data_IF_648142760498
#
_entry.id   IF_648142760498
#
_cell.length_a   1.000
_cell.length_b   1.000
_cell.length_c   1.000
_cell.angle_alpha   90.00
_cell.angle_beta   90.00
_cell.angle_gamma   90.00
#
_symmetry.space_group_name_H-M   'P 1'
#
loop_
_entity.id
_entity.type
_entity.pdbx_description
1 polymer ?
#
# COMPACT_ATOMS: atom_id res chain seq x y z
N UNK A 1 -9.72 12.74 10.75
CA UNK A 1 -8.60 12.88 9.54
C UNK A 1 -8.85 12.62 8.50
N UNK A 2 -8.37 13.71 7.40
CA UNK A 2 -8.43 14.36 6.11
C UNK A 2 -7.60 12.88 5.33
N UNK A 3 -8.15 12.19 4.73
CA UNK A 3 -8.13 10.96 3.47
C UNK A 3 -7.60 11.80 2.56
N UNK A 4 -7.47 13.48 2.31
CA UNK A 4 -7.74 14.25 0.80
C UNK A 4 -9.01 14.25 0.15
N UNK A 5 -9.47 13.04 0.29
CA UNK A 5 -11.14 12.91 -0.59
C UNK A 5 -11.99 14.75 -0.03
N UNK A 6 -12.64 14.60 -0.62
CA UNK A 6 -13.93 16.13 -0.89
C UNK A 6 -14.73 15.65 -0.84
N UNK A 7 -15.87 16.44 -0.08
CA UNK A 7 -17.43 16.02 -0.07
C UNK A 7 -18.08 16.78 -1.44
N UNK A 8 -19.28 16.63 -1.97
CA UNK A 8 -20.02 16.91 -2.85
C UNK A 8 -19.60 18.04 -3.69
N UNK A 9 -19.65 18.46 -2.70
CA UNK A 9 -19.10 20.10 -2.40
C UNK A 9 -17.65 20.25 -3.35
N UNK A 10 -16.89 19.57 -3.36
CA UNK A 10 -15.83 19.72 -3.99
C UNK A 10 -14.72 20.60 -3.61
N UNK A 11 -14.80 21.01 -2.58
CA UNK A 11 -14.52 21.98 -1.18
C UNK A 11 -14.23 21.69 0.01
N UNK A 12 -15.21 20.73 0.86
CA UNK A 12 -14.77 20.35 2.01
C UNK A 12 -13.98 19.36 2.23
N UNK A 13 -13.06 19.01 2.89
CA UNK A 13 -12.95 17.28 3.44
C UNK A 13 -13.54 16.88 3.59
N UNK A 14 -13.73 15.73 3.43
CA UNK A 14 -14.25 14.49 4.13
C UNK A 14 -13.31 14.65 5.27
N UNK A 15 -14.79 14.25 6.34
CA UNK A 15 -14.26 13.81 7.83
C UNK A 15 -14.28 12.35 8.24
N UNK A 16 -14.08 11.79 9.35
CA UNK A 16 -14.09 10.31 9.90
C UNK A 16 -15.39 9.90 10.03
N UNK A 17 -16.97 11.00 10.25
CA UNK A 17 -18.25 10.39 10.17
C UNK A 17 -18.11 10.02 8.57
N UNK A 18 -18.33 11.21 7.72
CA UNK A 18 -18.68 11.03 5.92
C UNK A 18 -17.71 9.23 5.76
N UNK A 19 -16.65 9.06 6.05
CA UNK A 19 -15.63 7.98 6.23
C UNK A 19 -16.22 7.25 6.60
N UNK A 20 -16.55 6.81 7.68
CA UNK A 20 -17.45 5.75 8.42
C UNK A 20 -18.73 5.76 7.35
N UNK A 21 -19.50 6.47 7.12
CA UNK A 21 -20.56 6.41 6.35
C UNK A 21 -20.66 5.41 5.12
N UNK A 22 -19.97 5.94 3.68
CA UNK A 22 -19.41 5.78 2.85
C UNK A 22 -18.65 4.22 2.97
N UNK A 23 -18.02 3.60 3.80
CA UNK A 23 -17.29 2.45 3.89
C UNK A 23 -18.33 1.64 4.46
N UNK A 24 -19.18 1.84 5.42
CA UNK A 24 -19.95 0.75 5.99
C UNK A 24 -21.27 0.11 4.88
N UNK A 25 -21.25 1.50 4.11
CA UNK A 25 -22.50 1.03 2.88
C UNK A 25 -21.84 0.29 2.40
N UNK A 26 -20.79 0.67 1.61
CA UNK A 26 -19.56 -0.47 0.71
C UNK A 26 -19.87 -1.67 1.46
N UNK A 27 -19.24 -1.48 2.52
CA UNK A 27 -18.96 -2.78 3.34
C UNK A 27 -20.57 -4.13 3.14
N UNK A 28 -21.61 -3.28 3.16
CA UNK A 28 -23.19 -4.08 3.15
C UNK A 28 -23.43 -4.34 1.48
N UNK A 29 -22.97 -3.77 0.84
CA UNK A 29 -23.49 -4.34 -0.07
C UNK A 29 -22.35 -5.12 -0.93
N UNK A 30 -21.14 -5.24 -0.38
CA UNK A 30 -19.75 -6.14 -1.16
C UNK A 30 -19.95 -7.29 -0.49
N UNK A 31 -20.65 -7.16 1.72
CA UNK A 31 -20.30 -8.86 2.25
C UNK A 31 -21.89 -9.54 1.64
N UNK A 32 -22.84 -8.53 1.00
CA UNK A 32 -23.79 -9.67 0.09
C UNK A 32 -23.55 -10.29 -0.39
N UNK A 33 -22.28 -9.92 -1.87
CA UNK A 33 -21.76 -10.37 -2.70
C UNK A 33 -20.61 -11.39 -2.76
N UNK A 34 -20.24 -11.52 -1.58
CA UNK A 34 -19.29 -12.40 -1.01
C UNK A 34 -17.72 -11.47 -1.19
N UNK A 35 -18.11 -10.34 -1.36
CA UNK A 35 -16.28 -9.47 -1.70
C UNK A 35 -16.29 -9.35 -0.43
N UNK A 36 -14.84 -8.88 0.13
CA UNK A 36 -14.02 -8.56 0.89
C UNK A 36 -13.98 -6.57 0.92
N UNK A 37 -14.04 -5.92 1.53
CA UNK A 37 -13.53 -4.31 2.09
C UNK A 37 -12.17 -4.09 2.46
N UNK A 38 -11.44 -3.32 2.54
CA UNK A 38 -10.45 -2.76 2.21
C UNK A 38 -11.13 -1.07 3.12
N UNK A 39 -10.92 -0.35 4.24
CA UNK A 39 -10.88 0.80 4.63
C UNK A 39 -9.27 1.28 4.60
N UNK A 40 -9.57 2.80 4.57
CA UNK A 40 -8.22 3.19 4.85
C UNK A 40 -8.60 4.45 5.99
N UNK A 41 -7.28 4.56 6.89
CA UNK A 41 -7.59 5.54 7.71
C UNK A 41 -6.24 6.50 7.82
N UNK A 42 -6.25 7.75 7.77
CA UNK A 42 -5.21 7.90 7.84
C UNK A 42 -4.74 9.43 6.97
N UNK A 43 -3.65 9.99 7.47
CA UNK A 43 -3.08 10.44 6.26
C UNK A 43 -1.64 9.74 6.20
N UNK A 44 -1.64 9.31 4.41
CA UNK A 44 -0.23 8.95 4.04
C UNK A 44 0.81 10.32 4.30
N UNK A 45 1.64 10.23 4.35
CA UNK A 45 3.18 10.78 4.06
C UNK A 45 4.22 10.87 5.04
N UNK A 46 5.32 11.66 4.36
CA UNK A 46 6.23 11.01 5.06
C UNK A 46 6.97 11.81 6.10
N UNK A 47 7.52 10.87 7.32
CA UNK A 47 7.65 11.38 8.87
C UNK A 47 8.80 12.24 8.34
N UNK A 48 9.76 11.84 7.18
CA UNK A 48 10.88 12.32 6.97
C UNK A 48 10.72 14.65 6.75
N UNK A 49 9.78 14.42 6.01
CA UNK A 49 9.46 15.63 5.28
C UNK A 49 8.23 16.34 6.52
N UNK A 50 7.50 16.06 6.80
CA UNK A 50 5.75 16.19 7.20
C UNK A 50 5.00 16.78 5.90
N UNK A 51 5.30 16.46 5.09
CA UNK A 51 4.32 16.53 3.99
C UNK A 51 3.69 15.36 3.80
N UNK A 52 2.47 15.77 3.77
CA UNK A 52 0.90 15.03 3.14
C UNK A 52 1.11 14.37 1.80
N UNK A 53 0.55 13.39 1.51
CA UNK A 53 0.91 13.27 0.28
C UNK A 53 -0.26 13.98 -0.91
N UNK A 54 0.03 14.01 -2.01
CA UNK A 54 -0.98 15.20 -3.03
C UNK A 54 -0.73 14.03 -4.38
N UNK A 55 -0.92 13.04 -4.41
CA UNK A 55 -0.85 11.88 -5.64
C UNK A 55 -1.90 12.65 -6.72
N UNK A 56 -2.92 12.81 -6.77
CA UNK A 56 -3.66 13.16 -7.14
C UNK A 56 -3.88 14.92 -7.44
N UNK A 57 -3.17 15.36 -6.79
CA UNK A 57 -3.08 16.87 -6.78
C UNK A 57 -3.61 17.73 -5.54
N UNK A 58 -4.74 16.57 -4.62
CA UNK A 58 -5.56 16.91 -3.25
C UNK A 58 -4.46 16.03 -2.40
N UNK A 59 -4.46 17.02 -1.38
CA UNK A 59 -3.60 16.12 -0.01
C UNK A 59 -3.81 17.79 0.83
N UNK A 60 -3.05 17.30 2.01
CA UNK A 60 -2.87 18.68 2.22
C UNK A 60 -1.91 19.53 2.31
N UNK A 61 -2.12 20.86 2.45
CA UNK A 61 -0.90 21.97 1.36
C UNK A 61 0.09 22.25 2.94
N UNK A 62 -0.23 21.84 4.00
CA UNK A 62 0.75 22.62 4.92
C UNK A 62 1.69 21.33 5.83
N UNK A 63 2.84 21.58 6.24
CA UNK A 63 3.48 20.46 7.03
C UNK A 63 2.44 19.67 8.14
N UNK A 64 2.27 18.59 8.34
CA UNK A 64 1.68 17.92 9.35
C UNK A 64 2.39 17.45 10.74
N UNK A 65 2.01 17.85 11.85
CA UNK A 65 2.48 17.21 12.94
C UNK A 65 2.80 15.52 12.26
N UNK A 66 4.26 15.10 13.63
CA UNK A 66 4.33 13.11 13.28
C UNK A 66 2.77 12.73 13.72
N UNK A 67 2.09 12.54 14.90
CA UNK A 67 0.66 12.28 14.82
C UNK A 67 -0.11 12.54 14.08
N UNK A 68 0.11 13.50 12.78
CA UNK A 68 -1.07 13.39 12.09
C UNK A 68 -0.56 12.94 10.74
N UNK A 69 0.63 12.20 11.02
CA UNK A 69 0.85 11.66 9.37
C UNK A 69 0.88 9.55 10.19
N UNK A 70 0.09 9.66 11.17
CA UNK A 70 0.15 8.35 11.69
C UNK A 70 -1.09 7.98 12.05
N UNK A 71 -1.79 7.21 11.75
CA UNK A 71 -3.78 6.49 12.18
C UNK A 71 -3.37 6.38 13.58
N UNK A 72 -4.51 6.81 14.48
CA UNK A 72 -4.63 6.56 15.76
C UNK A 72 -5.23 5.35 15.79
N UNK A 73 -4.98 5.23 17.04
CA UNK A 73 -5.07 3.63 17.13
C UNK A 73 -6.62 3.20 17.98
N UNK A 74 -7.13 4.40 18.74
CA UNK A 74 -8.28 4.28 19.24
C UNK A 74 -9.97 4.51 17.73
N UNK A 75 -9.17 5.75 16.58
CA UNK A 75 -9.81 6.32 15.72
C UNK A 75 -10.57 4.72 15.25
N UNK A 76 -8.57 4.13 14.60
CA UNK A 76 -8.63 3.00 13.79
C UNK A 76 -9.73 1.74 14.64
N UNK A 77 -10.02 1.55 15.60
CA UNK A 77 -10.45 0.78 16.21
C UNK A 77 -11.89 1.03 16.32
N UNK A 78 -12.49 2.08 16.58
CA UNK A 78 -14.19 2.83 16.07
C UNK A 78 -14.31 2.41 14.71
N UNK A 79 -13.27 2.92 13.53
CA UNK A 79 -13.89 3.01 12.39
C UNK A 79 -14.15 1.23 12.05
N UNK A 80 -12.87 0.44 12.43
CA UNK A 80 -13.79 -0.60 12.27
C UNK A 80 -14.85 -1.65 12.97
N UNK A 81 -14.89 -1.21 14.02
CA UNK A 81 -16.24 -1.30 14.98
C UNK A 81 -17.67 -0.74 14.34
N UNK A 82 -17.60 0.11 13.65
CA UNK A 82 -18.64 1.03 12.94
C UNK A 82 -18.72 0.74 11.55
N UNK A 83 -17.30 0.40 10.55
CA UNK A 83 -17.75 -0.10 9.66
C UNK A 83 -17.58 -1.48 9.30
N UNK A 84 -17.43 -2.51 10.10
CA UNK A 84 -17.05 -3.79 9.74
C UNK A 84 -16.12 -4.34 8.35
N UNK A 85 -15.21 -3.18 8.24
CA UNK A 85 -13.99 -4.02 7.20
C UNK A 85 -13.26 -5.07 7.35
N UNK A 86 -13.26 -5.70 6.51
CA UNK A 86 -12.08 -6.62 6.42
C UNK A 86 -10.38 -6.51 6.84
N UNK A 87 -10.22 -5.29 6.08
CA UNK A 87 -8.89 -4.83 6.29
C UNK A 87 -8.70 -3.39 6.59
N UNK A 88 -7.95 -3.09 6.89
CA UNK A 88 -7.51 -1.63 7.16
C UNK A 88 -5.99 -1.21 6.67
N UNK A 89 -5.95 -0.54 5.93
CA UNK A 89 -5.15 0.31 5.42
C UNK A 89 -4.91 1.38 6.61
N UNK A 90 -3.18 1.71 6.92
CA UNK A 90 -3.02 2.39 8.14
C UNK A 90 -1.64 3.42 7.81
N UNK A 91 -1.85 4.78 8.06
CA UNK A 91 -0.62 5.29 7.93
C UNK A 91 0.06 5.32 8.80
N UNK A 92 1.73 5.10 8.24
CA UNK A 92 2.42 4.49 9.16
C UNK A 92 3.81 5.61 8.80
N UNK A 93 3.96 6.41 8.03
CA UNK A 93 4.84 7.07 7.68
C UNK A 93 5.28 7.16 6.63
N UNK A 94 4.66 6.85 5.34
CA UNK A 94 4.57 6.35 4.05
C UNK A 94 3.87 7.20 3.35
N UNK A 95 4.59 7.26 2.02
CA UNK A 95 3.62 7.89 1.01
C UNK A 95 4.02 7.07 -0.49
N UNK A 96 2.70 7.18 -1.25
CA UNK A 96 3.53 6.95 -2.47
C UNK A 96 4.08 7.43 -3.53
N UNK A 97 3.91 6.68 -4.52
CA UNK A 97 5.65 7.34 -5.45
C UNK A 97 6.96 7.06 -5.09
N UNK A 98 7.80 7.48 -6.08
CA UNK A 98 8.87 7.33 -6.37
C UNK A 98 10.06 8.10 -5.19
N UNK A 99 9.57 9.27 -5.16
CA UNK A 99 10.05 10.29 -4.49
C UNK A 99 9.91 10.37 -2.70
N UNK A 100 10.41 9.26 -2.00
CA UNK A 100 9.37 8.97 -0.61
C UNK A 100 10.47 9.57 0.67
N UNK A 101 11.92 9.44 0.23
CA UNK A 101 12.73 10.19 1.07
C UNK A 101 13.72 10.32 0.32
N UNK A 102 14.47 11.30 0.95
CA UNK A 102 15.38 12.00 0.42
C UNK A 102 17.08 11.34 1.13
N UNK A 103 17.27 10.98 2.01
CA UNK A 103 18.34 10.16 2.67
C UNK A 103 18.40 8.46 2.55
N UNK A 104 19.33 8.01 2.70
CA UNK A 104 18.94 6.74 2.97
C UNK A 104 18.53 6.29 4.62
N UNK A 105 17.34 5.28 4.38
CA UNK A 105 16.43 5.15 5.52
C UNK A 105 17.53 4.68 7.03
N UNK A 106 17.40 4.91 8.18
CA UNK A 106 18.34 4.74 9.37
C UNK A 106 17.40 3.33 10.44
N UNK A 107 16.88 2.83 9.72
CA UNK A 107 15.56 1.79 10.57
C UNK A 107 14.73 2.52 11.25
N UNK A 108 14.20 3.46 11.25
CA UNK A 108 13.55 4.50 11.72
C UNK A 108 12.37 4.86 10.88
N UNK A 109 12.24 4.51 9.82
CA UNK A 109 11.21 4.97 8.49
C UNK A 109 9.90 4.49 8.69
N UNK A 110 9.64 3.30 9.45
CA UNK A 110 7.89 2.89 9.79
C UNK A 110 8.21 3.24 11.13
N UNK A 111 6.66 3.60 11.63
CA UNK A 111 6.05 3.81 13.14
C UNK A 111 5.97 2.33 13.58
N UNK A 112 6.60 1.53 13.38
CA UNK A 112 6.57 0.28 14.00
C UNK A 112 5.58 -0.18 15.20
N UNK A 113 6.31 0.93 15.90
CA UNK A 113 5.26 0.75 17.51
C UNK A 113 3.84 1.12 17.36
N UNK A 114 3.60 2.11 16.62
CA UNK A 114 1.81 2.42 16.13
C UNK A 114 1.10 1.26 15.07
N UNK A 115 2.02 0.64 14.70
CA UNK A 115 1.50 -0.99 14.05
C UNK A 115 1.11 -1.66 15.17
N UNK A 116 2.17 -1.98 16.14
CA UNK A 116 1.81 -2.67 17.22
C UNK A 116 0.62 -2.09 17.95
N UNK A 117 0.43 -1.36 18.23
CA UNK A 117 -0.71 -0.42 19.15
C UNK A 117 -2.11 -0.61 18.15
N UNK A 118 -1.79 -0.34 16.96
CA UNK A 118 -3.19 -0.75 16.01
C UNK A 118 -3.79 -2.23 16.55
N UNK A 119 -2.81 -3.19 15.77
CA UNK A 119 -3.06 -3.95 16.04
C UNK A 119 -3.32 -5.16 17.41
N UNK A 120 -2.89 -4.53 18.69
CA UNK A 120 -2.89 -5.29 20.26
C UNK A 120 -4.67 -4.72 20.02
N UNK A 121 -5.54 -3.59 19.43
CA UNK A 121 -6.45 -2.94 19.52
C UNK A 121 -7.32 -4.03 18.35
N UNK A 122 -6.45 -4.08 17.55
CA UNK A 122 -7.76 -4.83 16.13
C UNK A 122 -6.96 -6.11 15.91
N UNK A 123 -6.77 -7.10 16.84
CA UNK A 123 -6.14 -8.10 16.41
C UNK A 123 -6.73 -9.23 15.66
N UNK A 124 -7.90 -9.12 14.70
CA UNK A 124 -8.75 -9.81 13.86
C UNK A 124 -8.79 -8.91 12.98
N UNK A 125 -8.27 -8.14 12.50
CA UNK A 125 -8.71 -7.09 11.38
C UNK A 125 -7.07 -6.69 10.76
N UNK A 126 -7.43 -7.39 9.78
CA UNK A 126 -6.15 -7.36 8.38
C UNK A 126 -5.62 -6.55 8.23
N UNK A 127 -4.24 -5.62 8.89
CA UNK A 127 -3.48 -4.66 8.67
C UNK A 127 -3.11 -4.15 7.14
N UNK A 128 -3.08 -3.34 6.59
CA UNK A 128 -2.23 -3.12 5.07
C UNK A 128 -1.27 -1.89 5.34
N UNK A 129 -0.65 -1.94 4.44
CA UNK A 129 0.46 -0.64 4.26
C UNK A 129 0.27 -0.49 2.88
N UNK A 130 0.38 0.59 2.69
CA UNK A 130 -0.07 1.84 1.47
C UNK A 130 1.38 2.41 1.33
N UNK A 131 1.97 2.99 0.33
CA UNK A 131 3.34 3.42 0.17
C UNK A 131 4.92 3.11 0.46
N UNK A 132 4.49 1.05 0.28
CA UNK A 132 5.73 0.40 0.87
C UNK A 132 6.47 0.10 -0.37
N UNK A 133 6.70 0.61 -1.15
CA UNK A 133 7.74 -0.04 -2.72
C UNK A 133 9.26 0.48 -1.78
N UNK A 134 10.32 -0.48 -2.27
CA UNK A 134 11.32 0.14 -1.47
C UNK A 134 12.66 0.41 -2.14
N UNK A 135 11.95 0.65 -3.78
CA UNK A 135 12.70 2.08 -4.52
C UNK A 135 14.38 1.21 -4.69
N UNK A 136 14.62 0.47 -5.67
CA UNK A 136 15.45 -0.63 -5.54
C UNK A 136 16.35 -0.10 -6.61
N UNK A 137 17.91 0.53 -5.73
CA UNK A 137 18.97 1.41 -6.09
C UNK A 137 18.66 0.90 -7.55
N UNK A 138 19.82 0.02 -7.74
CA UNK A 138 19.98 -1.03 -8.85
C UNK A 138 18.96 -0.35 -10.50
N UNK A 139 18.13 -0.54 -10.11
CA UNK A 139 16.89 -0.28 -10.92
C UNK A 139 16.77 1.12 -11.32
N UNK A 140 17.48 2.33 -10.30
CA UNK A 140 17.42 3.43 -10.46
C UNK A 140 18.43 3.93 -10.92
N UNK A 141 19.83 3.18 -10.80
CA UNK A 141 20.98 3.08 -12.06
C UNK A 141 20.75 2.83 -13.44
N UNK A 142 19.77 1.74 -13.16
CA UNK A 142 19.78 1.23 -14.79
C UNK A 142 19.09 2.32 -15.74
N UNK A 143 18.08 2.92 -15.07
CA UNK A 143 17.18 3.93 -15.68
C UNK A 143 18.31 4.96 -16.10
N UNK A 144 19.19 5.44 -15.35
CA UNK A 144 20.16 6.73 -15.23
C UNK A 144 20.96 6.10 -16.44
N UNK A 145 21.50 5.05 -16.47
CA UNK A 145 22.59 4.34 -17.44
C UNK A 145 21.99 4.71 -18.43
N UNK A 146 20.93 4.81 -19.07
CA UNK A 146 20.62 3.64 -20.33
C UNK A 146 19.19 5.37 -20.27
N UNK A 147 19.92 6.59 -20.31
CA UNK A 147 18.91 7.96 -20.78
C UNK A 147 17.95 8.74 -19.46
N UNK A 148 17.59 8.11 -18.73
CA UNK A 148 16.87 8.04 -17.21
C UNK A 148 17.33 9.52 -16.77
N UNK A 149 16.26 10.18 -15.65
CA UNK A 149 16.93 11.57 -14.84
C UNK A 149 16.26 11.29 -13.53
N UNK A 150 16.20 10.12 -13.27
CA UNK A 150 15.45 10.21 -11.67
C UNK A 150 16.61 10.61 -11.17
N UNK A 151 16.07 11.16 -9.92
CA UNK A 151 17.02 11.97 -8.48
C UNK A 151 17.00 10.68 -7.50
N UNK A 152 18.21 11.13 -7.29
CA UNK A 152 17.97 10.48 -5.88
C UNK A 152 16.70 10.48 -4.78
N UNK A 153 16.47 9.11 -4.65
CA UNK A 153 15.32 8.82 -3.90
C UNK A 153 15.53 7.43 -3.16
N UNK A 154 14.69 6.92 -2.06
CA UNK A 154 14.63 6.06 -1.13
C UNK A 154 13.99 5.81 -0.95
N UNK A 155 13.18 4.38 -0.55
CA UNK A 155 11.73 3.71 -0.47
C UNK A 155 12.32 2.93 0.97
N UNK A 156 10.91 2.44 1.36
CA UNK A 156 11.32 1.48 2.54
C UNK A 156 11.86 0.42 2.66
N UNK A 157 12.77 0.45 3.96
CA UNK A 157 13.64 -1.02 3.68
C UNK A 157 12.69 -2.16 3.91
N UNK A 158 13.02 -3.07 3.36
CA UNK A 158 12.43 -4.64 3.18
C UNK A 158 12.80 -5.12 5.16
N UNK A 159 13.45 -4.84 5.55
CA UNK A 159 13.78 -5.55 7.04
C UNK A 159 12.76 -4.53 7.64
N UNK A 160 12.33 -3.30 7.50
CA UNK A 160 11.10 -2.66 8.34
C UNK A 160 9.85 -3.24 7.81
N UNK A 161 9.49 -3.61 6.78
CA UNK A 161 8.58 -3.74 5.89
C UNK A 161 8.47 -5.52 6.74
N UNK A 162 9.60 -6.32 6.89
CA UNK A 162 9.15 -7.82 7.63
C UNK A 162 8.90 -7.09 9.19
N UNK A 163 9.18 -6.52 9.89
CA UNK A 163 8.78 -5.99 11.20
C UNK A 163 7.46 -5.92 11.26
N UNK A 164 7.26 -5.03 10.31
CA UNK A 164 6.13 -4.49 10.34
C UNK A 164 5.03 -6.01 10.30
N UNK A 165 5.41 -6.92 8.80
CA UNK A 165 5.01 -8.36 9.08
C UNK A 165 4.49 -9.18 10.33
N UNK A 166 5.44 -9.09 11.08
CA UNK A 166 5.46 -9.58 11.94
C UNK A 166 4.51 -9.24 13.24
N UNK A 167 4.08 -7.64 12.97
CA UNK A 167 3.43 -7.12 13.58
C UNK A 167 1.86 -6.73 13.53
N UNK A 168 1.64 -7.92 12.47
CA UNK A 168 0.16 -7.47 12.24
C UNK A 168 -0.15 -7.38 10.78
N UNK A 169 0.67 -6.81 10.22
CA UNK A 169 0.38 -6.52 8.69
C UNK A 169 0.29 -7.41 7.51
N UNK A 170 -1.01 -7.54 6.98
CA UNK A 170 -0.97 -8.58 6.11
C UNK A 170 -0.93 -8.62 4.67
N UNK A 171 -1.50 -7.35 4.32
CA UNK A 171 -1.26 -6.66 2.84
C UNK A 171 -0.41 -5.91 2.47
N UNK A 172 0.92 -5.95 1.91
CA UNK A 172 1.81 -4.39 1.45
C UNK A 172 1.06 -4.23 -0.17
N UNK A 173 0.80 -2.77 -0.41
CA UNK A 173 0.99 -2.27 -1.39
C UNK A 173 2.24 -2.34 -2.12
N UNK A 174 2.57 -2.88 -3.62
CA UNK A 174 3.86 -2.54 -4.51
C UNK A 174 3.70 -1.86 -5.67
N UNK A 175 3.70 -0.74 -5.69
CA UNK A 175 3.90 -0.57 -7.56
C UNK A 175 4.95 0.32 -7.74
N UNK A 176 5.58 1.69 -7.54
CA UNK A 176 6.77 2.04 -7.97
C UNK A 176 7.87 1.07 -7.98
N UNK A 177 7.97 -0.16 -7.50
CA UNK A 177 9.29 -0.82 -7.39
C UNK A 177 9.02 -1.38 -9.12
N UNK A 178 7.66 -1.87 -9.50
CA UNK A 178 6.97 -2.55 -10.58
C UNK A 178 7.85 -1.43 -11.81
N UNK A 179 6.94 -0.35 -11.74
CA UNK A 179 7.09 0.58 -12.56
C UNK A 179 8.70 0.94 -12.58
N UNK A 180 9.36 1.12 -11.50
CA UNK A 180 10.68 1.53 -12.23
C UNK A 180 11.45 -0.14 -12.83
N UNK A 181 10.82 -1.17 -12.31
CA UNK A 181 11.66 -2.38 -13.12
C UNK A 181 10.97 -2.38 -14.17
N UNK A 182 9.78 -2.01 -15.08
CA UNK A 182 8.96 -1.88 -16.25
C UNK A 182 10.26 -0.64 -16.63
N UNK A 183 10.42 0.39 -16.75
CA UNK A 183 11.32 1.71 -17.03
C UNK A 183 12.37 1.14 -17.37
N UNK A 184 12.78 0.27 -16.13
CA UNK A 184 14.58 0.20 -16.74
C UNK A 184 14.81 -1.09 -17.54
N UNK A 185 13.99 -2.28 -17.83
CA UNK A 185 13.92 -3.05 -18.96
C UNK A 185 13.43 -2.50 -20.12
N UNK A 186 12.41 -1.45 -20.36
CA UNK A 186 12.09 -1.07 -21.79
C UNK A 186 13.58 0.46 -21.89
N UNK A 187 13.90 1.00 -21.06
CA UNK A 187 15.17 1.78 -21.53
C UNK A 187 16.41 1.18 -21.86
N UNK A 188 16.35 -0.06 -21.06
CA UNK A 188 17.81 -0.65 -21.32
C UNK A 188 17.30 -1.68 -23.18
N UNK A 189 16.36 -2.05 -23.31
CA UNK A 189 15.38 -2.81 -24.07
C UNK A 189 15.90 -1.36 -25.76
N UNK A 190 15.49 -0.67 -25.72
CA UNK A 190 15.99 0.09 -26.70
C UNK A 190 17.56 1.00 -26.64
N UNK A 191 17.85 0.91 -25.79
CA UNK A 191 19.69 1.54 -25.82
C UNK A 191 20.12 -0.11 -26.73
N UNK A 192 19.93 -1.34 -26.62
CA UNK A 192 20.40 -2.46 -26.97
C UNK A 192 19.61 -2.42 -28.78
N UNK A 193 19.15 -2.12 -28.67
CA UNK A 193 18.09 -2.20 -30.53
C UNK A 193 17.59 -1.00 -30.53
N UNK A 194 18.03 0.46 -31.00
CA UNK A 194 17.37 1.21 -31.11
C UNK A 194 16.02 1.34 -32.04
N UNK A 195 16.44 0.14 -33.00
CA UNK A 195 15.44 0.35 -34.09
C UNK A 195 14.08 -0.31 -33.86
N UNK A 196 14.01 -1.00 -32.84
CA UNK A 196 12.96 -1.68 -32.17
C UNK A 196 11.47 -0.46 -31.99
N UNK A 197 10.41 -1.08 -32.58
CA UNK A 197 9.39 -0.33 -32.77
C UNK A 197 8.28 -1.24 -32.00
N UNK A 198 8.21 -2.38 -32.61
CA UNK A 198 7.13 -2.56 -31.61
C UNK A 198 7.34 -3.09 -30.70
N UNK A 199 5.64 -2.67 -29.97
CA UNK A 199 5.56 -2.98 -28.40
C UNK A 199 5.47 -4.18 -27.56
N UNK A 200 5.71 -5.36 -28.52
CA UNK A 200 5.13 -6.46 -28.28
C UNK A 200 6.55 -7.54 -27.48
N UNK A 201 7.52 -6.45 -28.64
CA UNK A 201 9.04 -6.74 -28.15
C UNK A 201 9.41 -6.06 -26.78
N UNK A 202 9.68 -4.83 -26.86
CA UNK A 202 10.22 -4.31 -25.22
C UNK A 202 8.75 -4.61 -24.35
N UNK A 203 7.90 -4.56 -24.33
CA UNK A 203 6.92 -5.21 -23.03
C UNK A 203 6.83 -6.41 -22.79
N UNK A 204 7.98 -7.43 -23.69
CA UNK A 204 8.46 -8.88 -22.75
C UNK A 204 8.85 -8.89 -21.90
N UNK A 205 10.29 -7.35 -22.57
CA UNK A 205 10.99 -7.45 -21.52
C UNK A 205 10.79 -7.02 -20.61
N UNK A 206 9.86 -5.63 -20.09
CA UNK A 206 9.27 -4.86 -19.39
C UNK A 206 8.58 -6.11 -18.03
N UNK A 207 8.12 -6.95 -18.95
CA UNK A 207 6.83 -8.17 -17.91
C UNK A 207 8.23 -9.01 -17.32
N UNK A 208 9.39 -9.13 -17.75
CA UNK A 208 10.39 -10.30 -17.21
C UNK A 208 10.63 -9.70 -16.29
N UNK A 209 10.96 -8.15 -16.32
CA UNK A 209 11.61 -7.40 -15.13
C UNK A 209 10.70 -7.38 -14.02
N UNK A 210 9.42 -7.13 -14.00
CA UNK A 210 8.75 -7.04 -13.11
C UNK A 210 8.58 -8.32 -12.17
N UNK A 211 8.49 -9.12 -13.49
CA UNK A 211 8.37 -10.70 -12.63
C UNK A 211 9.46 -11.16 -11.88
N UNK A 212 10.64 -10.21 -11.84
CA UNK A 212 11.64 -10.60 -10.84
C UNK A 212 11.43 -10.14 -9.84
N UNK A 213 10.67 -8.57 -9.90
CA UNK A 213 10.58 -8.07 -8.30
C UNK A 213 9.67 -9.00 -7.45
N UNK A 214 7.88 -9.18 -8.65
CA UNK A 214 7.58 -10.09 -7.71
C UNK A 214 7.74 -11.16 -7.22
N UNK A 215 8.60 -12.19 -7.60
CA UNK A 215 9.32 -13.18 -7.47
C UNK A 215 10.22 -12.99 -5.89
N UNK A 216 10.89 -11.66 -5.69
CA UNK A 216 11.60 -11.15 -5.11
C UNK A 216 10.89 -10.65 -3.96
N UNK A 217 10.05 -9.67 -4.27
CA UNK A 217 9.04 -9.87 -3.38
C UNK A 217 8.06 -10.51 -2.26
N UNK A 218 7.85 -11.48 -2.80
CA UNK A 218 7.07 -12.99 -2.79
C UNK A 218 7.93 -13.69 -1.53
N UNK A 219 9.68 -13.89 -1.79
CA UNK A 219 9.75 -14.70 -0.94
C UNK A 219 10.18 -13.57 0.26
N UNK A 220 11.02 -12.16 -0.10
CA UNK A 220 11.09 -11.39 1.52
C UNK A 220 9.75 -11.38 1.96
N UNK A 221 8.87 -11.14 1.67
CA UNK A 221 7.53 -11.33 2.81
C UNK A 221 6.95 -12.46 3.24
N UNK A 222 7.76 -13.89 2.43
CA UNK A 222 7.18 -15.08 3.21
C UNK A 222 6.14 -15.60 2.63
N UNK A 223 5.47 -14.49 0.98
CA UNK A 223 4.12 -15.49 0.82
C UNK A 223 4.68 -16.79 -0.50
N UNK A 224 5.89 -17.01 -0.53
CA UNK A 224 6.45 -17.70 -1.74
C UNK A 224 6.25 -19.39 -1.19
N UNK A 225 5.79 -20.22 -1.91
CA UNK A 225 5.66 -21.65 -1.84
C UNK A 225 4.05 -22.04 -1.26
N UNK A 226 3.41 -20.66 -0.97
CA UNK A 226 1.69 -21.46 -0.30
C UNK A 226 0.40 -21.06 -1.51
N UNK A 227 0.75 -20.83 -2.88
CA UNK A 227 -0.36 -20.67 -3.92
C UNK A 227 -0.42 -22.03 -4.00
N UNK A 228 -0.33 -22.84 -3.74
CA UNK A 228 -0.99 -24.68 -3.31
C UNK A 228 -1.81 -24.68 -2.39
N UNK A 229 -1.82 -23.96 -1.10
CA UNK A 229 -2.26 -24.02 0.61
C UNK A 229 -3.88 -23.20 0.18
N UNK A 230 -3.81 -22.44 -0.70
CA UNK A 230 -4.84 -21.33 -0.79
C UNK A 230 -5.59 -21.99 -1.50
N UNK A 231 -7.22 -22.54 -0.75
CA UNK A 231 -7.97 -23.00 -1.57
C UNK A 231 -9.01 -21.81 -1.77
N UNK A 232 -9.22 -21.07 -3.10
CA UNK A 232 -10.33 -20.10 -3.47
C UNK A 232 -11.41 -20.31 -2.62
N UNK A 233 -12.41 -19.75 -2.14
CA UNK A 233 -13.94 -20.15 -2.18
C UNK A 233 -14.71 -19.20 -3.34
N UNK A 234 -15.74 -19.90 -3.46
CA UNK A 234 -16.92 -19.05 -4.78
C UNK A 234 -17.41 -17.77 -3.49
N UNK A 235 -17.44 -16.99 -4.77
CA UNK A 235 -18.66 -16.10 -3.96
C UNK A 235 -19.69 -15.91 -3.06
N UNK A 236 -20.67 -16.82 -3.47
CA UNK A 236 -21.67 -17.54 -3.14
C UNK A 236 -21.57 -17.95 -1.50
N UNK A 237 -20.35 -19.09 -1.39
CA UNK A 237 -19.43 -19.15 -0.56
C UNK A 237 -19.24 -17.95 1.13
N UNK A 238 -18.74 -17.14 0.61
CA UNK A 238 -18.19 -16.08 0.86
C UNK A 238 -18.96 -15.20 1.86
N UNK A 239 -20.61 -15.08 0.70
CA UNK A 239 -21.60 -14.36 1.22
C UNK A 239 -22.25 -14.95 2.02
N UNK A 240 -22.93 -16.34 2.36
CA UNK A 240 -23.49 -17.00 3.31
C UNK A 240 -21.78 -16.93 4.33
N UNK A 241 -20.82 -16.78 4.37
CA UNK A 241 -19.81 -16.95 5.74
C UNK A 241 -20.26 -15.63 6.16
N UNK A 242 -20.19 -14.38 5.42
CA UNK A 242 -20.82 -12.49 5.92
C UNK A 242 -22.08 -12.86 6.81
N UNK A 243 -23.10 -13.49 5.68
CA UNK A 243 -24.41 -13.26 6.62
C UNK A 243 -24.22 -14.36 7.99
N UNK A 244 -23.52 -14.96 7.76
CA UNK A 244 -23.05 -15.87 9.26
C UNK A 244 -22.27 -15.84 10.55
N UNK A 245 -21.81 -14.44 9.91
CA UNK A 245 -20.66 -13.68 11.18
C UNK A 245 -19.42 -14.57 11.67
N UNK A 246 -19.31 -15.60 10.84
CA UNK A 246 -17.89 -16.45 10.37
C UNK A 246 -16.99 -16.26 9.58
N UNK A 247 -16.51 -15.16 9.32
CA UNK A 247 -15.24 -14.20 9.04
C UNK A 247 -14.77 -13.51 9.79
N UNK A 248 -15.54 -12.67 10.88
CA UNK A 248 -15.17 -11.98 11.85
C UNK A 248 -13.90 -12.24 12.97
N UNK A 249 -13.81 -13.54 12.78
CA UNK A 249 -13.20 -14.48 14.20
C UNK A 249 -12.04 -15.03 13.38
N UNK A 250 -11.71 -15.10 12.43
CA UNK A 250 -10.91 -16.78 12.19
C UNK A 250 -10.13 -15.90 10.72
N UNK A 251 -9.05 -14.91 10.62
CA UNK A 251 -8.45 -15.14 9.58
C UNK A 251 -7.02 -15.14 10.30
N UNK A 252 -6.58 -16.96 10.81
CA UNK A 252 -4.91 -16.67 10.88
C UNK A 252 -4.17 -17.29 9.79
#
# INVERSE_FOLDING_TARGET
MRDGSLLEDQKTPSDFDFNVKVTKETVEIAHAHGVSVEGELGCLGSLETGMGEQEDGVGAEEVLSHDQLLTDPDEAAEFVRKTQVDALAIAIGTSHGAYKFTRPPTGDTLAIDRIKEINKKLPSTHLVMHGSSSVPQDLIKTINEFGGKIKETYGVPISEIQEGIKNGVRKINIDTDLRLASTAAIRKHFHNDPSQFDPRKYLLDSKEGMKVIVKQRLEEFGTAGNASKIKPKSLSVMSQLYSDDKLSHKIY
#
